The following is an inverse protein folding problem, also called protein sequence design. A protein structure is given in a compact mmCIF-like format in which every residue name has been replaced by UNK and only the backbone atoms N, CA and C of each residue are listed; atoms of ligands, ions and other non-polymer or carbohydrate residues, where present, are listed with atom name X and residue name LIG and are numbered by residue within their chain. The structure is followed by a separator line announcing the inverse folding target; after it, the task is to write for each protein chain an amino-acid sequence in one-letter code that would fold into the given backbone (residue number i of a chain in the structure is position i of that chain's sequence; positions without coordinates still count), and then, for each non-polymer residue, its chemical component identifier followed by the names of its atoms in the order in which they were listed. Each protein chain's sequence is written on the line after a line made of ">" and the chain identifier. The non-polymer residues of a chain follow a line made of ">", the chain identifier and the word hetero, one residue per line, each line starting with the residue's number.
data_IF_431155621589
#
_entry.id   IF_431155621589
#
_cell.length_a   1.000
_cell.length_b   1.000
_cell.length_c   1.000
_cell.angle_alpha   90.00
_cell.angle_beta   90.00
_cell.angle_gamma   90.00
#
_symmetry.space_group_name_H-M   'P 1'
#
loop_
_entity.id
_entity.type
_entity.pdbx_description
1 polymer ?
#
# COMPACT_ATOMS: atom_id res chain seq x y z
N UNK A 1 2.02 -37.04 15.74
CA UNK A 1 2.62 -35.83 16.24
C UNK A 1 3.81 -35.89 15.82
N UNK A 2 3.67 -34.55 14.91
CA UNK A 2 4.92 -34.57 14.37
C UNK A 2 5.40 -33.03 14.63
N UNK A 3 6.23 -33.00 15.75
CA UNK A 3 6.41 -31.52 16.32
C UNK A 3 7.50 -31.03 15.60
N UNK A 4 6.91 -30.53 14.44
CA UNK A 4 8.63 -29.86 12.93
C UNK A 4 8.96 -28.80 14.26
N UNK A 5 10.20 -28.65 14.46
CA UNK A 5 10.83 -26.98 14.86
C UNK A 5 10.75 -26.76 13.83
N UNK A 6 9.46 -25.63 13.74
CA UNK A 6 9.08 -24.23 12.72
C UNK A 6 10.02 -23.36 12.82
N UNK A 7 10.86 -22.93 11.73
CA UNK A 7 12.18 -22.59 11.73
C UNK A 7 11.52 -21.15 11.79
N UNK A 8 11.97 -20.36 12.83
CA UNK A 8 11.46 -19.36 13.08
C UNK A 8 12.21 -18.33 12.40
N UNK A 9 11.35 -17.14 11.37
CA UNK A 9 11.59 -16.25 10.06
C UNK A 9 11.75 -15.26 11.02
N UNK A 10 12.78 -14.31 10.32
CA UNK A 10 12.43 -13.01 10.59
C UNK A 10 11.37 -12.26 10.07
N UNK A 11 10.89 -10.76 10.94
CA UNK A 11 9.94 -10.21 10.28
C UNK A 11 9.06 -10.10 8.69
N UNK A 12 10.39 -9.89 8.21
CA UNK A 12 10.42 -9.85 6.45
C UNK A 12 10.37 -10.93 6.08
N UNK A 13 10.81 -12.08 6.58
CA UNK A 13 10.64 -13.38 5.73
C UNK A 13 9.07 -14.17 6.20
N UNK A 14 8.59 -13.95 7.03
CA UNK A 14 7.52 -14.00 7.61
C UNK A 14 6.59 -13.46 6.60
N UNK A 15 6.70 -12.24 6.62
CA UNK A 15 5.41 -11.55 5.83
C UNK A 15 5.81 -11.94 4.42
N UNK A 16 6.66 -12.08 3.44
CA UNK A 16 6.82 -13.03 2.13
C UNK A 16 6.40 -14.39 1.88
N UNK A 17 6.26 -15.45 2.64
CA UNK A 17 6.30 -16.50 3.05
C UNK A 17 4.61 -16.77 3.37
N UNK A 18 4.16 -15.56 4.56
CA UNK A 18 2.61 -15.46 4.12
C UNK A 18 1.51 -14.84 3.19
N UNK A 19 2.72 -14.03 2.51
CA UNK A 19 2.06 -13.15 1.10
C UNK A 19 1.88 -14.31 -0.33
N UNK A 20 3.21 -15.20 0.04
CA UNK A 20 3.14 -16.51 -1.17
C UNK A 20 2.30 -17.47 -0.74
N UNK A 21 2.02 -17.47 0.21
CA UNK A 21 0.90 -18.88 0.63
C UNK A 21 -0.63 -18.27 0.43
N UNK A 22 -1.16 -16.56 0.92
CA UNK A 22 -2.20 -16.22 0.21
C UNK A 22 -2.79 -15.73 -0.76
N UNK A 23 -1.29 -15.51 -1.97
CA UNK A 23 -1.81 -15.22 -3.07
C UNK A 23 -2.01 -16.91 -4.08
N UNK A 24 -0.98 -17.79 -3.71
CA UNK A 24 -0.79 -18.78 -4.09
C UNK A 24 -2.27 -19.73 -4.16
N UNK A 25 -2.91 -19.50 -2.73
CA UNK A 25 -4.25 -20.04 -2.11
C UNK A 25 -5.55 -19.50 -2.79
N UNK A 26 -5.46 -18.33 -2.53
CA UNK A 26 -6.60 -17.40 -2.97
C UNK A 26 -6.85 -16.33 -4.04
N UNK A 27 -5.49 -16.16 -4.80
CA UNK A 27 -5.24 -15.39 -5.81
C UNK A 27 -4.75 -14.09 -5.02
N UNK A 28 -4.50 -12.93 -6.47
CA UNK A 28 -3.64 -11.90 -5.62
C UNK A 28 -5.10 -10.63 -5.27
N UNK A 29 -6.23 -11.00 -6.08
CA UNK A 29 -7.08 -9.65 -5.35
C UNK A 29 -7.71 -10.13 -4.13
N UNK A 30 -8.19 -11.72 -3.70
CA UNK A 30 -8.52 -11.89 -2.62
C UNK A 30 -7.21 -11.88 -1.58
N UNK A 31 -6.27 -11.98 -1.76
CA UNK A 31 -5.55 -11.90 -0.96
C UNK A 31 -5.01 -10.73 -0.32
N UNK A 32 -4.86 -9.73 -1.13
CA UNK A 32 -4.85 -8.19 -1.10
C UNK A 32 -6.35 -7.96 -0.50
N UNK A 33 -6.98 -8.15 -0.87
CA UNK A 33 -8.64 -7.69 0.16
C UNK A 33 -8.47 -8.19 1.64
N UNK A 34 -8.00 -9.53 2.01
CA UNK A 34 -8.47 -10.54 3.06
C UNK A 34 -7.12 -9.53 4.03
N UNK A 35 -5.99 -9.03 3.17
CA UNK A 35 -5.16 -8.57 4.73
C UNK A 35 -5.53 -7.01 4.95
N UNK A 36 -6.07 -6.24 3.86
CA UNK A 36 -7.30 -4.77 4.15
C UNK A 36 -8.26 -5.36 5.19
N UNK A 37 -8.31 -6.58 5.56
CA UNK A 37 -9.43 -6.39 6.36
C UNK A 37 -9.22 -6.73 7.94
N UNK A 38 -7.76 -6.75 8.17
CA UNK A 38 -7.12 -6.80 9.53
C UNK A 38 -6.27 -5.56 9.68
N UNK A 39 -5.58 -4.69 8.45
CA UNK A 39 -4.94 -3.78 8.53
C UNK A 39 -6.15 -2.76 8.32
N UNK A 40 -6.18 -1.58 9.09
CA UNK A 40 -7.93 -0.72 9.59
C UNK A 40 -7.21 0.32 8.48
N UNK A 41 -5.48 -0.05 8.04
CA UNK A 41 -4.70 1.03 7.35
C UNK A 41 -4.20 1.99 8.87
N UNK A 42 -3.31 3.25 8.48
CA UNK A 42 -3.05 4.08 9.25
C UNK A 42 -2.83 5.18 8.55
N UNK A 43 -2.89 6.30 9.34
CA UNK A 43 -3.15 7.91 8.56
C UNK A 43 -4.19 8.11 8.56
N UNK A 44 -5.00 9.10 8.29
CA UNK A 44 -6.48 9.45 7.85
C UNK A 44 -6.15 10.03 6.22
N UNK A 45 -6.59 9.25 5.63
CA UNK A 45 -6.28 9.89 3.66
C UNK A 45 -6.85 11.31 3.38
N UNK A 46 -7.90 11.55 4.70
CA UNK A 46 -8.61 12.94 4.38
C UNK A 46 -7.92 13.55 4.65
N UNK A 47 -7.48 13.66 5.99
CA UNK A 47 -6.27 14.90 6.43
C UNK A 47 -5.51 15.48 5.46
N UNK A 48 -4.80 13.90 5.04
CA UNK A 48 -3.59 14.01 4.25
C UNK A 48 -4.05 14.58 2.47
N UNK A 49 -4.60 14.06 2.29
CA UNK A 49 -5.60 14.83 0.96
C UNK A 49 -5.55 16.20 0.96
N UNK A 50 -6.62 16.73 2.41
CA UNK A 50 -6.31 17.71 2.62
C UNK A 50 -5.62 18.78 2.59
N UNK A 51 -4.41 18.35 3.64
CA UNK A 51 -3.27 19.16 3.39
C UNK A 51 -2.13 19.27 1.90
N UNK A 52 -2.38 18.24 1.31
CA UNK A 52 -1.24 17.87 0.55
C UNK A 52 -2.03 18.45 -0.77
N UNK A 53 -3.21 18.91 -1.47
CA UNK A 53 -4.09 19.15 -2.55
C UNK A 53 -4.68 20.61 -1.89
N UNK A 54 -4.77 20.98 -0.91
CA UNK A 54 -5.33 22.54 -0.22
C UNK A 54 -6.50 22.55 -1.37
N UNK A 55 -6.98 21.85 -1.36
CA UNK A 55 -8.69 21.92 -2.59
C UNK A 55 -8.38 22.17 -3.96
N UNK A 56 -7.00 22.02 -3.95
CA UNK A 56 -7.31 22.26 -5.97
C UNK A 56 -7.78 21.39 -6.76
N UNK A 57 -8.22 21.77 -7.66
CA UNK A 57 -8.97 20.95 -8.80
C UNK A 57 -7.89 20.22 -8.90
N UNK A 58 -8.20 18.96 -10.10
CA UNK A 58 -7.40 18.09 -11.03
C UNK A 58 -6.63 19.19 -12.20
N UNK A 59 -7.60 20.13 -12.64
CA UNK A 59 -7.02 21.23 -13.87
C UNK A 59 -6.21 22.15 -12.82
N UNK A 60 -5.82 22.33 -11.74
CA UNK A 60 -4.75 23.27 -11.19
C UNK A 60 -4.00 22.38 -10.68
N UNK A 61 -4.01 21.51 -10.56
CA UNK A 61 -2.84 20.06 -10.42
C UNK A 61 -1.90 20.24 -11.61
N UNK A 62 -2.81 20.35 -12.62
CA UNK A 62 -2.42 19.72 -14.08
C UNK A 62 -1.34 21.28 -14.69
N UNK A 63 -2.02 22.74 -14.36
CA UNK A 63 -1.34 23.24 -14.56
C UNK A 63 -0.03 23.51 -14.22
N UNK A 64 -0.05 23.59 -12.73
CA UNK A 64 0.81 23.60 -11.85
C UNK A 64 2.23 22.90 -12.36
N UNK A 65 2.13 21.78 -12.74
CA UNK A 65 2.52 20.47 -13.21
C UNK A 65 3.41 21.08 -14.67
N UNK A 66 2.47 21.32 -15.39
CA UNK A 66 3.16 22.15 -16.99
C UNK A 66 3.88 23.15 -16.86
N UNK A 67 3.42 23.98 -15.60
CA UNK A 67 4.56 25.26 -15.33
C UNK A 67 5.72 24.92 -14.95
N UNK A 68 5.51 23.80 -14.28
CA UNK A 68 6.69 23.42 -13.22
C UNK A 68 7.99 22.75 -14.51
N UNK A 69 7.20 22.04 -15.23
CA UNK A 69 8.10 21.70 -16.66
C UNK A 69 8.48 22.28 -17.62
N UNK A 70 8.28 23.59 -17.92
CA UNK A 70 8.28 24.78 -18.46
C UNK A 70 9.39 25.71 -17.81
N UNK A 71 9.11 26.22 -16.54
CA UNK A 71 10.21 26.81 -15.88
C UNK A 71 11.81 26.05 -15.49
N UNK A 72 11.57 24.51 -14.99
CA UNK A 72 13.07 23.95 -15.71
C UNK A 72 13.75 23.58 -16.91
N UNK A 73 12.99 24.44 -18.26
CA UNK A 73 13.87 24.56 -19.75
C UNK A 73 14.27 25.83 -19.52
#
# INVERSE_FOLDING_TARGET
>A
MLKTQQKILSGYALREAGWDALVKRIGLVNATRFILQYESGYGDYTKIKKELLKGKSVSDICREVEKFEKSNL
#
